data_IF_081991554953
#
_entry.id   IF_081991554953
#
_cell.length_a   1.000
_cell.length_b   1.000
_cell.length_c   1.000
_cell.angle_alpha   90.00
_cell.angle_beta   90.00
_cell.angle_gamma   90.00
#
_symmetry.space_group_name_H-M   'P 1'
#
loop_
_entity.id
_entity.type
_entity.pdbx_description
1 polymer ?
#
# COMPACT_ATOMS: atom_id res chain seq x y z
N UNK A 1 13.71 2.47 -2.31
CA UNK A 1 13.71 2.31 -0.72
C UNK A 1 15.14 3.36 -0.05
N UNK A 2 14.56 4.43 0.57
CA UNK A 2 15.27 5.57 1.24
C UNK A 2 15.71 4.50 2.95
N UNK A 3 16.80 4.96 2.48
CA UNK A 3 17.84 4.16 4.06
C UNK A 3 18.84 4.82 4.04
N UNK A 4 19.20 4.85 6.08
CA UNK A 4 20.46 5.24 6.25
C UNK A 4 21.77 4.78 5.58
N UNK A 5 22.92 5.40 5.26
CA UNK A 5 23.77 5.19 4.59
C UNK A 5 25.39 5.44 5.26
N UNK A 6 26.04 4.49 5.16
CA UNK A 6 27.19 4.97 6.35
C UNK A 6 28.44 5.27 5.77
N UNK A 7 28.74 5.84 5.19
CA UNK A 7 30.43 6.27 4.94
C UNK A 7 31.80 6.16 5.64
N UNK A 8 32.15 5.31 5.89
CA UNK A 8 33.71 5.48 6.81
C UNK A 8 34.41 5.85 5.89
N UNK A 9 35.36 7.12 6.34
CA UNK A 9 36.36 8.06 5.75
C UNK A 9 37.54 7.92 7.11
N UNK A 10 39.05 7.08 6.14
CA UNK A 10 39.85 6.75 7.03
C UNK A 10 40.76 8.07 6.99
N UNK A 11 41.27 7.90 8.08
CA UNK A 11 42.62 9.08 8.23
C UNK A 11 42.92 9.43 7.51
N UNK A 12 44.03 8.27 6.75
CA UNK A 12 44.89 8.56 5.63
C UNK A 12 44.30 9.32 4.32
N UNK A 13 42.90 9.29 4.15
CA UNK A 13 42.31 9.63 3.05
C UNK A 13 41.51 10.79 3.79
N UNK A 14 41.65 10.97 4.68
CA UNK A 14 41.15 12.47 5.50
C UNK A 14 42.13 13.85 5.32
N UNK A 15 43.50 13.26 4.89
CA UNK A 15 44.76 13.93 4.81
C UNK A 15 45.07 13.96 3.46
N UNK A 16 44.88 13.13 2.50
CA UNK A 16 45.45 13.05 1.30
C UNK A 16 44.73 14.09 0.44
N UNK A 17 45.59 14.74 -0.34
CA UNK A 17 45.27 16.08 -1.52
C UNK A 17 44.79 15.35 -2.82
N UNK A 18 43.59 15.96 -3.33
CA UNK A 18 43.60 15.22 -4.35
C UNK A 18 42.85 16.55 -5.47
N UNK A 19 42.74 16.01 -6.87
CA UNK A 19 42.01 17.64 -8.05
C UNK A 19 40.21 16.90 -7.36
N UNK A 20 39.79 18.35 -7.15
CA UNK A 20 38.25 17.98 -7.06
C UNK A 20 37.76 18.72 -7.95
N UNK A 21 36.94 18.00 -8.57
CA UNK A 21 35.71 18.30 -9.48
C UNK A 21 34.89 18.09 -9.25
N UNK A 22 33.79 19.61 -8.90
CA UNK A 22 32.34 19.41 -8.86
C UNK A 22 30.95 18.08 -9.62
N UNK A 23 30.68 17.39 -9.07
CA UNK A 23 29.95 16.83 -9.74
C UNK A 23 28.39 17.05 -9.38
N UNK A 24 27.66 17.38 -9.98
CA UNK A 24 26.07 17.58 -10.09
C UNK A 24 25.54 15.72 -10.05
N UNK A 25 25.05 15.60 -8.61
CA UNK A 25 24.29 14.69 -8.71
C UNK A 25 23.17 13.84 -9.75
N UNK A 26 23.20 13.19 -10.01
CA UNK A 26 21.79 12.57 -10.96
C UNK A 26 20.79 12.48 -10.29
N UNK A 27 19.40 12.89 -10.67
CA UNK A 27 18.65 12.86 -10.23
C UNK A 27 18.08 11.85 -9.88
N UNK A 28 17.13 11.38 -8.90
CA UNK A 28 16.86 9.31 -8.46
C UNK A 28 15.88 9.10 -9.71
N UNK A 29 15.38 8.66 -9.84
CA UNK A 29 14.70 7.63 -11.41
C UNK A 29 14.19 6.55 -10.30
N UNK A 30 12.86 6.83 -11.00
CA UNK A 30 12.20 5.85 -10.74
C UNK A 30 12.20 4.57 -10.92
N UNK A 31 12.22 3.26 -10.34
CA UNK A 31 12.74 2.14 -10.47
C UNK A 31 11.42 1.49 -11.39
N UNK A 32 11.76 1.31 -12.55
CA UNK A 32 10.25 0.98 -13.98
C UNK A 32 11.17 -0.39 -14.79
N UNK A 33 12.83 -0.27 -14.81
CA UNK A 33 13.29 -1.40 -15.35
C UNK A 33 12.92 -3.24 -14.96
N UNK A 34 12.40 -2.78 -13.67
CA UNK A 34 12.25 -4.03 -13.03
C UNK A 34 10.97 -4.78 -13.09
N UNK A 35 9.79 -3.85 -13.99
CA UNK A 35 8.53 -4.09 -14.25
C UNK A 35 8.11 -4.75 -15.56
N UNK A 36 7.83 -6.36 -14.89
CA UNK A 36 8.05 -7.37 -16.30
C UNK A 36 6.14 -7.25 -16.52
N UNK A 37 6.07 -7.28 -17.88
CA UNK A 37 4.64 -7.51 -18.81
C UNK A 37 4.13 -8.48 -18.32
N UNK A 38 4.64 -9.90 -18.08
CA UNK A 38 4.01 -11.11 -17.72
C UNK A 38 3.34 -10.57 -16.37
N UNK A 39 4.34 -10.03 -15.34
CA UNK A 39 3.79 -10.18 -13.92
C UNK A 39 2.26 -9.08 -13.66
N UNK A 40 2.56 -7.79 -14.89
CA UNK A 40 1.24 -7.19 -14.76
C UNK A 40 0.37 -7.92 -15.59
N UNK A 41 0.39 -8.99 -16.62
CA UNK A 41 -0.79 -9.47 -16.74
C UNK A 41 -1.19 -10.62 -16.10
N UNK A 42 -0.45 -11.16 -14.82
CA UNK A 42 -1.09 -11.80 -14.03
C UNK A 42 -1.98 -11.09 -12.79
N UNK A 43 -1.11 -10.22 -12.44
CA UNK A 43 -2.03 -9.41 -11.51
C UNK A 43 -3.41 -8.77 -12.06
N UNK A 44 -3.40 -8.66 -13.31
CA UNK A 44 -4.75 -8.17 -14.06
C UNK A 44 -5.39 -9.44 -13.82
N UNK A 45 -4.97 -10.37 -14.27
CA UNK A 45 -5.67 -11.98 -14.21
C UNK A 45 -5.99 -12.22 -12.58
N UNK A 46 -5.19 -12.11 -11.73
CA UNK A 46 -6.23 -12.19 -10.44
C UNK A 46 -7.45 -11.20 -9.94
N UNK A 47 -6.91 -10.01 -10.81
CA UNK A 47 -7.47 -8.67 -9.71
C UNK A 47 -9.21 -9.30 -10.71
N UNK A 48 -9.42 -9.53 -12.43
CA UNK A 48 -10.52 -9.74 -12.38
C UNK A 48 -11.04 -10.80 -12.28
N UNK A 49 -10.59 -11.72 -11.51
CA UNK A 49 -11.36 -13.40 -10.94
C UNK A 49 -11.82 -13.32 -9.47
N UNK A 50 -11.07 -11.83 -8.83
CA UNK A 50 -11.72 -11.62 -7.34
C UNK A 50 -12.86 -11.71 -7.33
N UNK A 51 -13.71 -11.73 -6.59
CA UNK A 51 -15.36 -11.55 -6.02
C UNK A 51 -14.90 -10.75 -4.75
N UNK A 52 -13.88 -10.45 -4.09
CA UNK A 52 -14.04 -9.88 -2.63
C UNK A 52 -13.38 -9.35 -2.32
N UNK A 53 -12.61 -8.33 -3.83
CA UNK A 53 -10.69 -7.38 -3.51
C UNK A 53 -11.12 -6.71 -2.69
N UNK A 54 -9.91 -6.24 -2.05
CA UNK A 54 -9.60 -5.53 -0.81
C UNK A 54 -8.33 -5.03 -0.99
N UNK A 55 -7.73 -3.23 -0.65
CA UNK A 55 -6.96 -2.89 -1.50
C UNK A 55 -6.08 -2.40 0.15
N UNK A 56 -5.03 -2.81 0.27
CA UNK A 56 -4.09 -2.64 1.62
C UNK A 56 -2.69 -1.21 0.72
N UNK A 57 -2.80 0.03 1.66
CA UNK A 57 -2.02 1.10 0.90
C UNK A 57 -1.09 1.22 1.76
N UNK A 58 0.63 1.14 1.68
CA UNK A 58 1.52 1.59 2.31
C UNK A 58 2.67 2.97 1.94
N UNK A 59 3.19 3.09 2.60
CA UNK A 59 3.96 4.39 2.55
C UNK A 59 4.78 4.12 1.34
N UNK A 60 4.96 3.26 0.72
CA UNK A 60 5.35 3.45 -0.86
C UNK A 60 4.88 3.94 -1.69
N UNK A 61 3.05 3.38 -1.61
CA UNK A 61 2.51 4.53 -2.35
C UNK A 61 2.72 6.21 -2.50
N UNK A 62 2.85 6.60 -1.15
CA UNK A 62 2.76 8.29 -0.68
C UNK A 62 4.68 8.49 -1.52
N UNK A 63 5.50 7.53 -1.10
CA UNK A 63 6.46 7.77 -1.43
C UNK A 63 6.54 8.07 -3.34
N UNK A 64 5.79 7.10 -3.87
CA UNK A 64 6.17 6.96 -5.12
C UNK A 64 4.78 7.97 -5.86
N UNK A 65 4.18 9.15 -4.95
CA UNK A 65 3.24 10.11 -5.69
C UNK A 65 2.56 9.21 -6.35
N UNK A 66 1.53 8.36 -5.86
CA UNK A 66 0.81 7.26 -6.80
C UNK A 66 -0.71 7.69 -6.37
N UNK A 67 -1.29 8.68 -5.90
CA UNK A 67 -2.34 8.70 -5.13
C UNK A 67 -3.48 9.18 -6.39
N UNK A 68 -3.36 9.48 -7.56
CA UNK A 68 -4.21 9.65 -8.74
C UNK A 68 -4.45 8.19 -9.59
N UNK A 69 -3.30 7.75 -9.51
CA UNK A 69 -3.30 6.06 -10.14
C UNK A 69 -3.57 4.93 -9.37
N UNK A 70 -3.85 5.26 -8.08
CA UNK A 70 -4.35 4.40 -6.71
C UNK A 70 -5.86 4.84 -7.01
N UNK A 71 -5.91 6.11 -6.86
CA UNK A 71 -7.51 6.11 -6.94
C UNK A 71 -8.18 5.75 -7.83
N UNK A 72 -8.00 6.03 -9.75
CA UNK A 72 -8.25 5.36 -10.56
C UNK A 72 -8.54 3.57 -10.38
N UNK A 73 -7.51 3.19 -9.85
CA UNK A 73 -7.25 2.11 -9.28
C UNK A 73 -8.01 1.28 -8.77
N UNK A 74 -8.61 1.61 -7.52
CA UNK A 74 -9.38 1.91 -6.56
C UNK A 74 -11.03 1.79 -7.21
N UNK A 75 -11.00 2.61 -8.08
CA UNK A 75 -12.47 2.73 -8.41
C UNK A 75 -12.77 1.47 -9.89
N UNK A 76 -11.68 1.37 -10.86
CA UNK A 76 -11.95 0.51 -11.57
C UNK A 76 -11.77 -0.67 -11.16
N UNK A 77 -10.90 -1.24 -9.89
CA UNK A 77 -11.39 -2.22 -9.44
C UNK A 77 -13.22 -2.89 -8.44
N UNK A 78 -13.27 -1.45 -8.14
CA UNK A 78 -14.24 -1.59 -6.72
C UNK A 78 -14.22 -1.72 -5.80
N UNK A 79 -13.07 -1.62 -5.25
CA UNK A 79 -12.67 -2.53 -4.34
C UNK A 79 -12.57 -1.06 -2.73
N UNK A 80 -12.96 -2.25 -1.75
CA UNK A 80 -12.67 -1.39 -0.35
C UNK A 80 -11.10 -1.10 -0.08
N UNK A 81 -11.07 -0.20 0.49
CA UNK A 81 -9.33 0.56 0.70
C UNK A 81 -9.52 1.16 2.25
N UNK A 82 -8.35 0.05 2.68
CA UNK A 82 -7.74 0.51 4.15
C UNK A 82 -5.71 0.82 3.86
N UNK A 83 -5.28 1.76 4.68
CA UNK A 83 -4.04 1.78 4.56
C UNK A 83 -3.31 1.59 5.79
N UNK A 84 -1.83 1.44 6.11
CA UNK A 84 -0.69 1.81 7.17
C UNK A 84 -0.91 2.48 7.52
N UNK A 85 -0.59 3.10 8.89
CA UNK A 85 0.32 4.10 9.22
C UNK A 85 0.83 5.22 8.47
N UNK A 86 1.64 4.64 7.75
CA UNK A 86 2.85 5.36 7.01
C UNK A 86 2.35 5.20 5.18
N UNK A 87 1.33 4.86 5.11
CA UNK A 87 0.14 5.13 3.98
C UNK A 87 -0.95 6.11 4.27
N UNK A 88 -1.41 6.80 5.05
CA UNK A 88 -2.30 7.79 5.23
C UNK A 88 -1.69 8.96 4.21
N UNK A 89 -2.81 9.42 3.50
CA UNK A 89 -2.89 10.39 2.82
C UNK A 89 -2.27 9.94 1.51
N UNK A 90 -2.26 8.69 0.96
CA UNK A 90 -2.54 8.08 -0.34
C UNK A 90 -3.62 8.01 -1.04
N UNK A 91 -4.63 7.65 -0.23
CA UNK A 91 -6.18 7.67 -0.98
C UNK A 91 -7.43 8.33 0.20
N UNK A 92 -7.67 9.33 -0.69
CA UNK A 92 -8.55 10.45 0.26
C UNK A 92 -9.25 9.81 1.43
N UNK A 93 -9.48 9.97 2.47
CA UNK A 93 -10.32 9.25 3.94
C UNK A 93 -11.09 9.73 3.52
N UNK A 94 -12.17 10.79 3.47
CA UNK A 94 -13.50 11.02 3.02
C UNK A 94 -14.48 10.08 1.66
N UNK A 95 -13.56 9.30 1.21
CA UNK A 95 -13.86 8.47 -0.18
C UNK A 95 -14.77 7.37 0.45
N UNK A 96 -16.45 7.48 0.34
CA UNK A 96 -16.80 5.94 0.35
C UNK A 96 -15.77 4.68 0.67
N UNK A 97 -15.24 4.06 -0.37
CA UNK A 97 -14.26 3.01 -0.51
C UNK A 97 -13.40 2.94 0.81
N UNK A 98 -12.85 4.33 1.33
CA UNK A 98 -12.00 4.47 2.39
C UNK A 98 -12.90 3.45 3.89
N UNK A 99 -12.11 2.40 4.29
CA UNK A 99 -12.57 1.38 5.74
C UNK A 99 -11.83 1.93 6.88
N UNK A 100 -10.60 2.79 6.73
CA UNK A 100 -10.10 3.03 8.03
C UNK A 100 -9.66 2.24 8.86
N UNK A 101 -10.34 2.11 10.26
CA UNK A 101 -10.00 1.16 11.32
C UNK A 101 -9.98 -0.01 10.89
N UNK A 102 -11.79 -0.15 10.19
CA UNK A 102 -12.21 -1.76 9.70
C UNK A 102 -11.26 -2.48 8.95
N UNK A 103 -10.29 -2.22 8.24
CA UNK A 103 -9.58 -2.40 7.36
C UNK A 103 -9.33 -4.38 7.78
N UNK A 104 -9.03 -4.23 8.85
CA UNK A 104 -8.97 -5.77 9.35
C UNK A 104 -9.80 -6.70 8.86
N UNK A 105 -11.74 -6.04 9.52
CA UNK A 105 -12.29 -7.03 9.36
C UNK A 105 -12.24 -7.10 7.49
N UNK A 106 -12.16 -6.55 6.96
CA UNK A 106 -12.34 -6.80 5.16
C UNK A 106 -11.09 -7.52 5.24
N UNK A 107 -10.20 -7.19 5.26
CA UNK A 107 -8.75 -8.39 5.13
C UNK A 107 -8.75 -9.19 5.64
N UNK A 108 -9.64 -10.17 6.55
CA UNK A 108 -10.00 -11.34 6.99
C UNK A 108 -11.11 -11.95 5.87
N UNK A 109 -11.90 -11.58 5.33
CA UNK A 109 -13.19 -11.78 4.34
C UNK A 109 -12.81 -11.87 3.24
N UNK A 110 -11.70 -11.14 2.63
CA UNK A 110 -11.43 -10.68 1.18
C UNK A 110 -10.98 -11.90 0.51
N UNK A 111 -10.89 -12.52 -0.59
CA UNK A 111 -10.48 -12.92 -1.18
C UNK A 111 -9.26 -12.75 -2.31
N UNK A 112 -9.31 -12.01 -2.47
CA UNK A 112 -8.05 -10.89 -2.81
C UNK A 112 -7.40 -9.94 -2.19
N UNK A 113 -6.48 -9.74 -1.38
CA UNK A 113 -5.43 -9.21 -1.03
C UNK A 113 -4.61 -8.28 -1.44
N UNK A 114 -4.73 -7.16 -2.24
CA UNK A 114 -4.40 -6.38 -3.38
C UNK A 114 -3.37 -4.94 -2.27
N UNK A 115 -1.96 -5.44 -2.49
CA UNK A 115 -0.90 -4.58 -1.26
C UNK A 115 0.05 -3.62 -2.24
N UNK A 116 0.16 -2.56 -1.86
CA UNK A 116 0.75 -1.33 -2.31
C UNK A 116 1.39 -0.88 -1.66
N UNK A 117 2.74 -0.85 -1.75
CA UNK A 117 3.62 -0.03 -1.27
C UNK A 117 3.56 -0.35 0.10
N UNK A 118 3.59 -1.71 0.74
CA UNK A 118 3.04 -1.97 2.16
C UNK A 118 3.81 -3.50 2.46
N UNK A 119 5.01 -2.92 3.11
CA UNK A 119 5.40 -4.28 4.08
C UNK A 119 4.88 -5.06 4.96
N UNK A 120 4.58 -6.57 5.05
CA UNK A 120 3.83 -6.92 5.97
C UNK A 120 5.10 -6.72 7.66
N UNK A 121 4.68 -5.94 8.10
CA UNK A 121 5.25 -5.77 9.18
C UNK A 121 4.56 -6.32 10.48
N UNK A 122 4.87 -6.82 11.45
CA UNK A 122 4.45 -7.82 12.59
C UNK A 122 3.29 -6.58 13.09
N UNK A 123 3.09 -5.26 13.42
CA UNK A 123 2.28 -4.88 13.43
C UNK A 123 1.17 -4.56 12.67
N UNK A 124 0.90 -4.91 10.93
CA UNK A 124 -0.20 -5.06 10.12
C UNK A 124 -0.72 -6.52 10.17
N UNK A 125 0.51 -7.03 10.49
CA UNK A 125 -0.09 -8.57 10.41
C UNK A 125 -0.65 -9.22 11.54
N UNK A 126 -0.03 -8.76 12.47
CA UNK A 126 -0.15 -9.28 13.79
C UNK A 126 0.22 -10.85 13.83
N UNK A 127 -0.53 -12.00 13.94
CA UNK A 127 -0.30 -13.72 13.78
C UNK A 127 -0.04 -13.39 11.81
N UNK A 128 1.14 -13.39 11.54
CA UNK A 128 1.32 -13.67 9.67
C UNK A 128 0.60 -15.11 10.00
N UNK A 129 0.50 -16.00 10.66
CA UNK A 129 -0.14 -17.83 9.80
C UNK A 129 -1.49 -17.44 9.77
N UNK A 130 -2.40 -15.94 10.26
CA UNK A 130 -3.92 -16.21 10.50
C UNK A 130 -4.13 -14.98 9.60
N UNK A 131 -3.34 -14.25 9.27
CA UNK A 131 -3.45 -13.32 8.26
C UNK A 131 -4.26 -13.32 6.82
N UNK A 132 -4.99 -12.89 6.18
CA UNK A 132 -5.20 -12.98 5.12
C UNK A 132 -5.33 -14.21 5.28
N UNK A 133 -6.22 -15.29 5.72
CA UNK A 133 -5.92 -16.92 5.46
C UNK A 133 -6.75 -17.01 3.93
N UNK A 134 -7.69 -16.61 3.91
CA UNK A 134 -8.44 -16.98 2.69
C UNK A 134 -8.68 -16.18 1.41
N UNK A 135 -7.67 -15.01 1.42
CA UNK A 135 -7.27 -14.33 0.23
C UNK A 135 -5.83 -14.57 -0.52
N UNK A 136 -5.68 -14.69 -1.81
CA UNK A 136 -4.55 -14.87 -2.53
C UNK A 136 -4.54 -13.36 -2.12
N UNK A 137 -2.90 -13.23 -2.29
CA UNK A 137 -1.98 -12.03 -1.69
C UNK A 137 -1.42 -11.90 -3.14
N UNK A 138 -1.73 -10.16 -3.76
CA UNK A 138 -0.69 -9.77 -4.62
C UNK A 138 -0.09 -8.35 -4.15
N UNK A 139 1.16 -7.93 -3.97
CA UNK A 139 2.01 -7.76 -3.79
C UNK A 139 3.14 -6.43 -4.89
N UNK A 140 2.52 -5.12 -4.56
CA UNK A 140 3.27 -4.33 -5.31
C UNK A 140 4.37 -3.64 -4.37
N UNK A 141 5.38 -4.01 -4.68
CA UNK A 141 7.09 -3.63 -3.80
C UNK A 141 8.16 -2.86 -4.84
N UNK A 142 8.53 -2.21 -4.33
CA UNK A 142 10.39 -1.61 -5.10
C UNK A 142 10.92 -2.31 -4.44
N UNK A 143 10.92 -3.10 -3.82
CA UNK A 143 11.84 -3.72 -2.80
C UNK A 143 11.56 -5.48 -2.98
N UNK A 144 12.31 -6.09 -3.61
CA UNK A 144 12.57 -7.60 -4.18
C UNK A 144 12.87 -8.32 -2.82
N UNK A 145 13.59 -7.36 -1.53
CA UNK A 145 13.69 -8.66 -0.43
C UNK A 145 12.56 -8.14 1.02
N UNK A 146 11.12 -7.59 0.21
CA UNK A 146 10.05 -7.47 1.00
C UNK A 146 8.82 -8.62 0.56
N UNK A 147 9.12 -9.17 -0.65
CA UNK A 147 8.38 -10.13 -1.65
C UNK A 147 9.07 -11.23 -0.66
N UNK A 148 7.55 -12.20 -0.36
CA UNK A 148 7.78 -13.42 0.34
C UNK A 148 8.49 -13.52 2.19
N UNK A 149 8.26 -12.51 2.49
CA UNK A 149 9.71 -12.17 3.55
C UNK A 149 8.94 -12.87 4.95
N UNK A 150 7.30 -11.67 5.10
CA UNK A 150 6.86 -12.30 6.41
C UNK A 150 5.58 -13.06 5.80
N UNK A 151 4.77 -12.82 5.11
CA UNK A 151 3.41 -12.93 4.83
C UNK A 151 3.93 -13.79 2.73
N UNK A 152 3.98 -15.13 2.76
CA UNK A 152 3.58 -15.67 1.05
C UNK A 152 2.87 -15.18 0.46
N UNK A 153 3.58 -14.66 -0.85
CA UNK A 153 2.31 -13.67 -1.66
C UNK A 153 2.29 -15.21 -3.29
N UNK A 154 0.91 -14.30 -3.91
CA UNK A 154 0.70 -15.63 -4.80
C UNK A 154 0.75 -14.95 -6.37
N UNK A 155 1.09 -13.53 -5.77
CA UNK A 155 1.83 -12.52 -6.92
C UNK A 155 1.90 -11.38 -6.83
N UNK A 156 3.23 -11.00 -7.22
CA UNK A 156 3.89 -9.59 -7.45
C UNK A 156 4.29 -9.22 -8.56
N UNK A 157 4.21 -7.73 -8.35
CA UNK A 157 5.08 -6.87 -9.14
C UNK A 157 5.92 -5.97 -8.45
N UNK A 158 7.06 -6.24 -9.39
CA UNK A 158 8.94 -5.63 -8.57
C UNK A 158 8.89 -4.07 -9.65
N UNK A 159 8.73 -3.13 -8.96
CA UNK A 159 8.64 -1.63 -9.27
C UNK A 159 8.01 -0.55 -9.07
N UNK A 160 8.19 0.73 -9.07
CA UNK A 160 7.73 1.95 -8.46
C UNK A 160 5.91 1.75 -8.52
N UNK A 161 5.59 1.73 -7.22
CA UNK A 161 3.94 1.90 -7.16
C UNK A 161 3.07 2.24 -8.29
N UNK A 162 3.29 4.33 -8.74
CA UNK A 162 2.70 4.79 -9.44
C UNK A 162 3.08 4.32 -11.03
N UNK A 163 3.95 3.49 -11.63
CA UNK A 163 4.15 2.77 -12.65
C UNK A 163 3.16 1.83 -12.87
N UNK A 164 3.54 0.71 -11.63
CA UNK A 164 2.52 -0.24 -11.94
C UNK A 164 1.23 -0.07 -11.56
N UNK A 165 0.34 1.05 -11.09
CA UNK A 165 -0.68 1.32 -11.23
C UNK A 165 -1.20 1.68 -12.12
N UNK A 166 -0.28 2.52 -12.96
CA UNK A 166 -0.73 3.00 -14.27
C UNK A 166 -0.34 1.88 -15.43
N UNK A 167 0.39 1.08 -15.58
CA UNK A 167 -0.16 -0.23 -16.42
C UNK A 167 -1.35 -0.82 -16.28
N UNK A 168 -1.50 -1.24 -14.71
CA UNK A 168 -2.35 -1.92 -14.33
C UNK A 168 -3.84 -1.02 -15.16
N UNK A 169 -3.66 -0.29 -14.78
CA UNK A 169 -5.06 0.72 -15.01
C UNK A 169 -5.39 0.87 -16.64
N UNK A 170 -4.40 0.68 -17.62
CA UNK A 170 -4.75 0.72 -19.11
C UNK A 170 -5.06 -0.92 -19.06
N UNK A 171 -4.81 -1.72 -18.37
CA UNK A 171 -5.35 -3.32 -19.06
C UNK A 171 -6.65 -3.50 -18.24
N UNK A 172 -7.16 -2.29 -17.56
CA UNK A 172 -8.36 -2.97 -16.62
C UNK A 172 -9.53 -2.50 -17.08
N UNK A 173 -10.64 -3.21 -17.16
CA UNK A 173 -11.86 -2.94 -17.21
C UNK A 173 -12.38 -2.55 -15.91
N UNK A 174 -13.37 -1.64 -16.41
CA UNK A 174 -14.21 -1.20 -14.77
C UNK A 174 -14.87 -2.64 -14.20
N UNK A 175 -14.83 -2.86 -12.87
CA UNK A 175 -15.21 -4.04 -12.21
C UNK A 175 -16.70 -3.76 -11.80
N UNK A 176 -17.51 -4.40 -10.97
CA UNK A 176 -18.61 -4.94 -9.99
C UNK A 176 -18.51 -5.42 -9.21
N UNK A 177 -18.32 -4.61 -7.65
CA UNK A 177 -18.19 -5.70 -6.64
C UNK A 177 -19.18 -4.72 -5.35
N UNK A 178 -20.43 -3.73 -5.77
CA UNK A 178 -20.89 -3.41 -5.21
C UNK A 178 -21.65 -4.19 -4.15
N UNK A 179 -22.15 -5.37 -4.06
CA UNK A 179 -22.46 -6.30 -3.18
C UNK A 179 -21.36 -6.21 -1.94
N UNK A 180 -20.18 -6.58 -2.73
CA UNK A 180 -18.77 -6.30 -1.24
C UNK A 180 -18.97 -5.04 -0.95
N UNK A 181 -18.67 -4.29 -1.47
CA UNK A 181 -18.96 -2.74 -1.09
C UNK A 181 -19.88 -2.99 -0.35
N UNK A 182 -20.89 -2.97 -0.18
CA UNK A 182 -22.04 -2.52 0.68
C UNK A 182 -21.97 -3.54 2.09
N UNK A 183 -21.44 -4.84 1.91
CA UNK A 183 -21.04 -5.82 2.97
C UNK A 183 -20.21 -5.20 3.85
N UNK A 184 -19.06 -4.28 3.20
CA UNK A 184 -17.97 -3.86 3.89
C UNK A 184 -18.54 -2.89 4.67
N UNK A 185 -19.09 -1.82 3.96
CA UNK A 185 -20.12 -0.41 4.59
C UNK A 185 -20.54 -0.90 5.88
N UNK A 186 -21.49 -2.47 5.72
CA UNK A 186 -22.58 -2.72 7.47
C UNK A 186 -21.40 -2.72 8.49
N UNK A 187 -20.42 -2.76 8.38
CA UNK A 187 -19.47 -3.00 9.34
C UNK A 187 -19.30 -1.52 10.37
N UNK A 188 -19.38 -0.30 9.29
CA UNK A 188 -19.23 1.29 10.28
C UNK A 188 -20.53 1.38 11.12
N UNK A 189 -21.66 0.66 10.81
CA UNK A 189 -22.92 0.23 11.29
C UNK A 189 -22.83 -1.02 12.80
N UNK A 190 -21.73 -2.10 12.60
CA UNK A 190 -22.24 -3.55 13.31
C UNK A 190 -21.08 -3.06 14.52
N UNK A 191 -19.80 -1.90 14.29
CA UNK A 191 -18.73 -1.67 14.60
C UNK A 191 -18.77 -0.47 15.30
N UNK A 192 -19.38 0.45 15.54
CA UNK A 192 -19.16 2.12 15.64
C UNK A 192 -18.02 2.39 16.51
N UNK A 193 -16.86 3.01 16.01
CA UNK A 193 -16.15 3.69 17.23
C UNK A 193 -16.96 4.30 18.21
N UNK A 194 -17.15 3.90 19.76
CA UNK A 194 -17.30 4.40 20.95
C UNK A 194 -16.12 5.03 21.79
N UNK A 195 -16.24 5.83 22.37
CA UNK A 195 -15.81 6.46 23.37
C UNK A 195 -16.66 7.57 24.15
N UNK A 196 -15.94 7.64 25.43
CA UNK A 196 -16.67 8.38 26.42
C UNK A 196 -16.53 10.34 26.00
N UNK A 197 -17.56 10.77 25.47
CA UNK A 197 -17.35 12.50 25.01
C UNK A 197 -17.73 13.24 26.35
N UNK A 198 -17.64 12.85 27.81
CA UNK A 198 -17.91 13.49 28.66
C UNK A 198 -16.30 13.92 29.29
N UNK A 199 -15.45 13.45 28.73
CA UNK A 199 -14.16 12.98 29.70
C UNK A 199 -13.25 13.70 28.43
N UNK A 200 -11.93 14.31 28.63
CA UNK A 200 -11.00 14.41 27.92
C UNK A 200 -10.09 12.69 27.75
N UNK A 201 -10.25 12.89 26.12
CA UNK A 201 -9.29 11.39 25.57
C UNK A 201 -8.95 11.59 24.11
N UNK A 202 -8.33 10.72 23.17
CA UNK A 202 -7.39 10.75 22.34
C UNK A 202 -8.37 10.62 21.44
N UNK A 203 -9.34 9.86 21.34
CA UNK A 203 -10.62 10.55 20.15
C UNK A 203 -11.51 11.64 20.29
N UNK A 204 -11.55 12.11 21.46
CA UNK A 204 -12.17 13.23 21.66
C UNK A 204 -11.22 14.19 21.12
N UNK A 205 -10.31 14.28 21.27
CA UNK A 205 -8.77 15.24 21.04
C UNK A 205 -8.91 15.24 19.28
N UNK A 206 -8.90 13.72 18.64
CA UNK A 206 -8.66 14.23 17.15
C UNK A 206 -10.18 14.44 16.45
N UNK A 207 -11.19 13.93 17.11
CA UNK A 207 -12.63 14.35 16.32
C UNK A 207 -12.36 16.00 16.63
N UNK A 208 -12.40 16.80 17.52
CA UNK A 208 -12.36 18.37 17.69
C UNK A 208 -11.06 19.14 16.82
N UNK A 209 -9.68 18.49 16.35
CA UNK A 209 -9.06 18.70 15.21
C UNK A 209 -9.32 18.72 14.07
N UNK A 210 -10.22 18.16 13.44
CA UNK A 210 -10.99 17.40 12.74
C UNK A 210 -12.31 18.66 12.15
N UNK A 211 -13.16 18.66 12.87
CA UNK A 211 -13.92 19.78 12.80
C UNK A 211 -13.39 21.34 12.52
#
# INVERSE_FOLDING_TARGET
RPGPVLVDVTKDVTAAECEYSPRVPKPVERITASIKEEDIDKAVTLIKKAKKPYVFVGGGAVISEASDELKKFVEKVDAPVCDSLMGKGAFDGSNERYTGMLGMHGVSECDLLIVVGARFSDRVTGNAKKFAKNAKILQFDVDAAEINKNVRTDAHVLGDAKEILKRINDKLDNQDHSDWMEHIKSYKLDYPMRYNRDILNGPLIMEKIYE
#
